data_IF_465446772779
#
_entry.id   IF_465446772779
#
_cell.length_a   1.000
_cell.length_b   1.000
_cell.length_c   1.000
_cell.angle_alpha   90.00
_cell.angle_beta   90.00
_cell.angle_gamma   90.00
#
_symmetry.space_group_name_H-M   'P 1'
#
loop_
_entity.id
_entity.type
_entity.pdbx_description
1 polymer ?
#
# COMPACT_ATOMS: atom_id res chain seq x y z
N UNK A 1 69.66 -36.82 8.46
CA UNK A 1 69.75 -36.47 6.97
C UNK A 1 69.18 -37.81 6.45
N UNK A 2 68.32 -37.41 5.28
CA UNK A 2 67.51 -38.01 4.42
C UNK A 2 66.46 -37.02 4.15
N UNK A 3 66.53 -36.81 2.56
CA UNK A 3 65.78 -36.04 1.73
C UNK A 3 64.72 -36.80 1.61
N UNK A 4 63.71 -36.59 1.46
CA UNK A 4 62.36 -36.58 0.47
C UNK A 4 61.72 -35.16 -0.35
N UNK A 5 62.04 -35.36 -1.39
CA UNK A 5 61.42 -34.75 -2.59
C UNK A 5 59.74 -34.42 -3.15
N UNK A 6 60.13 -33.02 -2.78
CA UNK A 6 58.61 -32.22 -2.97
C UNK A 6 58.37 -32.60 -4.63
N UNK A 7 57.41 -33.82 -4.75
CA UNK A 7 56.84 -33.90 -6.04
C UNK A 7 55.33 -32.39 -6.41
N UNK A 8 55.70 -31.65 -7.13
CA UNK A 8 54.60 -30.99 -7.71
C UNK A 8 53.33 -31.73 -8.49
N UNK A 9 52.20 -31.79 -7.91
CA UNK A 9 50.97 -32.01 -8.22
C UNK A 9 50.12 -31.00 -9.04
N UNK A 10 49.95 -31.42 -10.34
CA UNK A 10 49.29 -29.90 -10.94
C UNK A 10 47.82 -29.89 -10.66
N UNK A 11 47.34 -28.59 -10.72
CA UNK A 11 46.46 -28.17 -10.34
C UNK A 11 45.09 -28.58 -11.49
N UNK A 12 44.36 -29.27 -11.07
CA UNK A 12 42.71 -29.67 -12.00
C UNK A 12 42.25 -28.85 -11.49
N UNK A 13 41.68 -26.92 -12.17
CA UNK A 13 40.74 -26.67 -12.14
C UNK A 13 39.40 -27.38 -12.08
N UNK A 14 38.55 -28.18 -11.53
CA UNK A 14 37.39 -28.15 -12.25
C UNK A 14 36.71 -26.75 -12.33
N UNK A 15 36.49 -26.33 -14.19
CA UNK A 15 35.67 -25.89 -14.25
C UNK A 15 33.88 -26.09 -13.58
N UNK A 16 33.63 -25.54 -12.73
CA UNK A 16 32.66 -24.96 -11.68
C UNK A 16 31.75 -24.29 -13.28
N UNK A 17 31.29 -24.63 -14.12
CA UNK A 17 30.30 -23.91 -14.85
C UNK A 17 29.59 -23.11 -14.54
N UNK A 18 30.11 -21.48 -14.24
CA UNK A 18 29.07 -20.90 -14.21
C UNK A 18 28.26 -20.88 -14.72
N UNK A 19 27.02 -21.34 -14.17
CA UNK A 19 25.19 -21.03 -14.34
C UNK A 19 25.69 -19.72 -14.59
N UNK A 20 25.39 -19.18 -15.70
CA UNK A 20 24.93 -17.66 -16.31
C UNK A 20 23.97 -17.49 -15.35
N UNK A 21 23.43 -16.17 -14.12
CA UNK A 21 22.85 -16.94 -13.08
C UNK A 21 21.80 -15.69 -14.40
N UNK A 22 20.35 -16.10 -15.16
CA UNK A 22 19.77 -15.35 -16.06
C UNK A 22 19.15 -14.27 -15.48
N UNK A 23 19.80 -12.97 -15.60
CA UNK A 23 19.37 -12.40 -15.83
C UNK A 23 18.22 -11.55 -15.78
N UNK A 24 17.46 -12.51 -17.17
CA UNK A 24 16.46 -11.93 -17.41
C UNK A 24 15.39 -12.71 -16.76
N UNK A 25 13.93 -12.27 -16.63
CA UNK A 25 12.98 -12.93 -16.48
C UNK A 25 11.98 -14.13 -16.89
N UNK A 26 13.06 -14.48 -17.79
CA UNK A 26 12.40 -15.59 -18.69
C UNK A 26 11.59 -14.66 -19.94
N UNK A 27 12.07 -12.97 -20.45
CA UNK A 27 11.37 -12.35 -21.34
C UNK A 27 11.79 -11.92 -22.66
N UNK A 28 11.29 -12.39 -23.42
CA UNK A 28 12.14 -12.64 -24.66
C UNK A 28 12.08 -11.09 -25.73
N UNK A 29 11.65 -9.99 -24.86
CA UNK A 29 12.07 -8.45 -25.31
C UNK A 29 9.95 -7.74 -24.89
N UNK A 30 10.22 -6.71 -24.78
CA UNK A 30 9.19 -5.77 -24.85
C UNK A 30 9.32 -4.71 -23.60
N UNK A 31 8.46 -3.91 -23.53
CA UNK A 31 8.36 -2.56 -22.19
C UNK A 31 7.69 -3.10 -21.39
N UNK A 32 7.96 -2.39 -20.40
CA UNK A 32 7.17 -2.71 -18.95
C UNK A 32 7.10 -0.86 -18.36
N UNK A 33 6.04 -0.30 -18.91
CA UNK A 33 5.56 0.91 -18.06
C UNK A 33 4.94 0.84 -16.72
N UNK A 34 5.15 1.55 -15.52
CA UNK A 34 4.54 1.44 -14.52
C UNK A 34 4.33 2.83 -14.32
N UNK A 35 3.09 2.89 -13.90
CA UNK A 35 2.15 4.15 -13.10
C UNK A 35 2.48 3.97 -11.59
N UNK A 36 2.76 4.71 -10.69
CA UNK A 36 2.15 4.62 -9.65
C UNK A 36 3.04 5.68 -8.72
N UNK A 37 1.98 5.65 -6.95
CA UNK A 37 2.31 6.63 -6.28
C UNK A 37 4.01 6.40 -5.51
N UNK A 38 4.35 7.57 -5.20
CA UNK A 38 6.01 7.80 -5.01
C UNK A 38 6.24 7.49 -3.26
N UNK A 39 6.43 6.58 -2.90
CA UNK A 39 6.86 5.90 -1.60
C UNK A 39 7.51 4.85 -1.24
N UNK A 40 8.55 4.75 -0.55
CA UNK A 40 9.69 3.80 -0.22
C UNK A 40 9.05 2.08 -0.89
N UNK A 41 7.86 1.83 -0.23
CA UNK A 41 7.56 0.46 -0.54
C UNK A 41 7.05 -0.17 -2.05
N UNK A 42 6.68 1.51 -2.79
CA UNK A 42 6.28 0.76 -4.08
C UNK A 42 7.90 0.96 -5.36
N UNK A 43 9.01 1.72 -4.53
CA UNK A 43 10.35 1.38 -4.91
C UNK A 43 11.10 0.29 -4.74
N UNK A 44 10.72 -0.35 -3.24
CA UNK A 44 11.25 -1.67 -3.61
C UNK A 44 10.41 -2.60 -4.57
N UNK A 45 9.04 -2.63 -4.81
CA UNK A 45 8.50 -3.24 -6.16
C UNK A 45 8.81 -2.84 -7.88
N UNK A 46 9.04 -1.32 -7.68
CA UNK A 46 10.08 -0.83 -8.72
C UNK A 46 10.85 -1.54 -9.19
N UNK A 47 12.05 -1.41 -8.31
CA UNK A 47 13.27 -1.68 -8.25
C UNK A 47 13.52 -3.27 -8.26
N UNK A 48 12.76 -4.34 -7.92
CA UNK A 48 12.16 -5.85 -8.00
C UNK A 48 12.31 -5.94 -8.80
N UNK A 49 11.34 -4.94 -10.14
CA UNK A 49 10.73 -5.68 -11.36
C UNK A 49 11.64 -5.26 -12.62
N UNK A 50 12.84 -3.47 -12.25
CA UNK A 50 14.14 -3.42 -12.87
C UNK A 50 14.75 -4.20 -13.20
N UNK A 51 15.18 -5.45 -12.20
CA UNK A 51 15.86 -6.87 -12.39
C UNK A 51 15.67 -7.24 -13.29
N UNK A 52 14.09 -7.33 -13.71
CA UNK A 52 14.00 -8.35 -15.47
C UNK A 52 14.75 -7.31 -16.71
N UNK A 53 15.26 -6.23 -16.72
CA UNK A 53 15.74 -4.93 -17.57
C UNK A 53 16.89 -5.86 -18.21
N UNK A 54 16.86 -5.91 -19.08
CA UNK A 54 17.88 -6.39 -20.01
C UNK A 54 17.25 -7.32 -21.30
N UNK A 55 18.11 -8.09 -22.26
CA UNK A 55 18.04 -8.80 -23.14
C UNK A 55 16.41 -8.17 -24.36
N UNK A 56 16.44 -6.91 -24.69
CA UNK A 56 15.45 -6.50 -24.99
C UNK A 56 14.33 -6.25 -24.63
N UNK A 57 14.53 -6.24 -23.04
CA UNK A 57 13.26 -5.69 -22.17
C UNK A 57 13.37 -4.53 -21.57
N UNK A 58 12.76 -3.72 -21.47
CA UNK A 58 12.88 -1.97 -20.59
C UNK A 58 11.53 -1.99 -19.99
N UNK A 59 12.05 -1.86 -18.28
CA UNK A 59 11.15 -1.50 -17.79
C UNK A 59 11.10 -0.23 -16.76
N UNK A 60 10.62 0.92 -16.71
CA UNK A 60 10.49 2.29 -16.52
C UNK A 60 9.50 2.25 -15.53
N UNK A 61 9.22 3.37 -14.70
CA UNK A 61 8.19 4.04 -13.96
C UNK A 61 7.88 5.16 -13.78
N UNK A 62 6.85 5.96 -13.63
CA UNK A 62 6.19 7.37 -13.84
C UNK A 62 5.73 7.02 -11.74
N UNK A 63 6.88 7.50 -10.71
CA UNK A 63 6.48 7.46 -9.69
C UNK A 63 5.81 8.98 -9.12
N UNK A 64 4.55 9.40 -9.12
CA UNK A 64 4.26 10.69 -8.76
C UNK A 64 2.73 10.45 -7.80
N UNK A 65 2.95 11.58 -7.19
CA UNK A 65 1.90 12.44 -5.51
C UNK A 65 0.44 12.35 -7.13
N UNK A 66 0.37 12.29 -8.00
CA UNK A 66 -0.91 12.86 -9.43
C UNK A 66 -1.34 11.51 -10.08
N UNK A 67 -0.62 10.45 -9.65
CA UNK A 67 -0.90 8.83 -10.54
C UNK A 67 -1.98 8.71 -10.44
N UNK A 68 -2.86 9.25 -9.48
CA UNK A 68 -4.37 8.64 -9.60
C UNK A 68 -5.37 9.70 -10.78
N UNK A 69 -4.62 10.86 -10.57
CA UNK A 69 -5.76 11.87 -11.42
C UNK A 69 -5.06 11.70 -12.53
N UNK A 70 -4.41 10.83 -13.31
CA UNK A 70 -3.72 10.84 -14.85
C UNK A 70 -4.18 8.88 -15.25
N UNK A 71 -4.21 8.18 -14.17
CA UNK A 71 -4.29 6.33 -14.19
C UNK A 71 -5.25 6.29 -15.34
N UNK A 72 -6.46 6.84 -15.24
CA UNK A 72 -7.93 6.30 -16.26
C UNK A 72 -7.69 6.35 -17.68
N UNK A 73 -7.24 8.12 -17.64
CA UNK A 73 -6.56 8.88 -19.00
C UNK A 73 -5.83 7.89 -19.81
N UNK A 74 -4.63 7.57 -18.76
CA UNK A 74 -3.12 6.91 -18.95
C UNK A 74 -3.45 5.33 -20.06
N UNK A 75 -4.52 4.77 -19.54
CA UNK A 75 -5.09 3.26 -19.83
C UNK A 75 -6.04 3.44 -20.62
N UNK A 76 -7.03 4.54 -20.98
CA UNK A 76 -7.74 4.62 -21.89
C UNK A 76 -7.44 4.93 -23.46
N UNK A 77 -5.97 5.44 -23.27
CA UNK A 77 -4.63 5.67 -24.63
C UNK A 77 -4.67 4.24 -25.27
N UNK A 78 -4.80 4.46 -27.01
CA UNK A 78 -4.47 3.77 -27.76
C UNK A 78 -2.99 3.92 -28.33
N UNK A 79 -2.17 2.70 -28.57
CA UNK A 79 -1.69 2.09 -27.38
C UNK A 79 -1.81 2.87 -25.59
N UNK A 80 -2.03 1.88 -24.82
CA UNK A 80 -2.15 2.41 -23.49
C UNK A 80 -0.41 3.17 -23.01
N UNK A 81 -0.11 4.14 -22.52
CA UNK A 81 0.62 4.77 -22.12
C UNK A 81 1.56 3.97 -21.17
N UNK A 82 0.78 2.92 -19.79
CA UNK A 82 1.30 2.21 -18.86
C UNK A 82 0.71 0.74 -19.25
N UNK A 83 2.06 0.06 -19.09
CA UNK A 83 1.17 -1.68 -19.03
C UNK A 83 0.72 -2.13 -17.41
N UNK A 84 1.25 -1.03 -16.75
CA UNK A 84 0.91 -1.50 -14.96
C UNK A 84 0.65 -0.45 -14.02
N UNK A 85 -0.47 -0.77 -13.26
CA UNK A 85 -0.64 0.63 -12.20
C UNK A 85 -0.58 -0.25 -10.92
N UNK A 86 0.01 0.82 -9.92
CA UNK A 86 0.13 0.29 -8.28
C UNK A 86 -1.45 1.16 -8.24
N UNK A 87 -2.22 0.37 -7.78
CA UNK A 87 -4.08 0.51 -6.88
C UNK A 87 -3.34 0.75 -5.51
N UNK A 88 -4.78 1.58 -4.88
CA UNK A 88 -5.20 0.91 -4.03
C UNK A 88 -6.75 0.66 -4.40
N UNK A 89 -7.12 -0.21 -2.97
CA UNK A 89 -8.40 -0.72 -3.07
C UNK A 89 -9.47 0.32 -3.67
N UNK A 90 -9.31 1.67 -3.29
CA UNK A 90 -10.64 2.52 -3.67
C UNK A 90 -9.82 3.08 -5.54
N UNK A 91 -8.99 3.29 -5.89
CA UNK A 91 -8.42 3.53 -7.11
C UNK A 91 -8.45 2.67 -8.38
N UNK A 92 -8.54 1.38 -7.60
CA UNK A 92 -9.04 -0.01 -8.81
C UNK A 92 -10.35 0.36 -9.44
N UNK A 93 -11.03 0.89 -8.76
CA UNK A 93 -13.01 0.81 -9.14
C UNK A 93 -12.98 1.59 -10.40
N UNK A 94 -12.32 2.81 -10.54
CA UNK A 94 -12.66 3.33 -11.92
C UNK A 94 -12.18 2.29 -13.15
N UNK A 95 -10.79 2.27 -12.99
CA UNK A 95 -10.43 1.53 -13.95
C UNK A 95 -10.96 0.07 -14.56
N UNK A 96 -11.72 -0.70 -13.35
CA UNK A 96 -12.70 -1.85 -13.26
C UNK A 96 -14.10 -1.61 -14.30
N UNK A 97 -14.64 -0.12 -13.81
CA UNK A 97 -16.07 0.20 -14.48
C UNK A 97 -15.38 0.60 -16.02
N UNK A 98 -14.29 0.92 -15.82
CA UNK A 98 -13.98 1.61 -17.30
C UNK A 98 -13.44 0.16 -18.68
N UNK A 99 -13.48 -0.85 -17.86
CA UNK A 99 -13.00 -1.99 -18.35
C UNK A 99 -11.04 -1.89 -19.17
N UNK A 100 -10.66 -0.82 -18.55
CA UNK A 100 -9.35 -0.61 -18.73
C UNK A 100 -8.55 -1.89 -17.64
N UNK A 101 -8.73 -2.82 -17.14
CA UNK A 101 -7.78 -3.82 -16.31
C UNK A 101 -8.03 -4.99 -16.82
N UNK A 102 -7.58 -6.13 -16.93
CA UNK A 102 -8.06 -7.36 -17.21
C UNK A 102 -7.90 -8.42 -15.91
N UNK A 103 -8.58 -9.23 -15.80
CA UNK A 103 -8.12 -10.71 -14.65
C UNK A 103 -6.03 -11.33 -14.99
N UNK A 104 -6.43 -11.35 -13.46
CA UNK A 104 -4.88 -11.90 -13.58
C UNK A 104 -4.61 -13.49 -13.29
N UNK A 105 -5.89 -13.91 -13.07
CA UNK A 105 -5.98 -15.24 -12.89
C UNK A 105 -4.69 -16.33 -13.92
N UNK A 106 -5.26 -15.89 -14.80
CA UNK A 106 -3.87 -16.33 -16.24
C UNK A 106 -2.57 -16.91 -15.45
N UNK A 107 -1.81 -15.15 -15.05
CA UNK A 107 -0.94 -14.95 -15.01
C UNK A 107 -0.51 -15.10 -13.06
N UNK A 108 -1.17 -15.63 -12.10
CA UNK A 108 -1.03 -16.15 -11.38
C UNK A 108 -1.30 -17.42 -11.48
N UNK A 109 -2.05 -18.19 -12.29
CA UNK A 109 -1.73 -20.17 -12.73
C UNK A 109 -0.32 -20.10 -12.70
N UNK A 110 0.48 -19.08 -13.73
CA UNK A 110 1.26 -19.36 -13.86
C UNK A 110 2.05 -19.18 -13.28
N UNK A 111 2.45 -18.30 -12.53
CA UNK A 111 3.94 -17.15 -12.01
C UNK A 111 3.40 -16.41 -10.45
N UNK A 112 2.62 -17.57 -10.02
CA UNK A 112 2.45 -16.76 -8.45
C UNK A 112 2.16 -17.99 -7.87
N UNK A 113 2.71 -19.18 -8.08
CA UNK A 113 3.09 -20.06 -6.87
C UNK A 113 3.55 -19.70 -5.77
N UNK A 114 4.36 -18.52 -5.62
CA UNK A 114 5.07 -17.80 -3.86
C UNK A 114 3.82 -17.41 -3.44
N UNK A 115 2.43 -16.82 -4.08
CA UNK A 115 1.38 -16.28 -3.75
C UNK A 115 0.63 -16.17 -2.44
N UNK A 116 0.81 -15.49 -1.37
CA UNK A 116 -0.44 -16.12 -0.33
C UNK A 116 -1.79 -15.63 -0.99
N UNK A 117 -3.09 -16.52 -0.43
CA UNK A 117 -4.53 -16.44 -0.50
C UNK A 117 -4.68 -14.64 -0.32
N UNK A 118 -4.47 -14.20 0.74
CA UNK A 118 -4.31 -12.93 1.13
C UNK A 118 -3.52 -12.15 -0.04
N UNK A 119 -3.31 -12.31 -0.55
CA UNK A 119 -2.55 -11.21 -1.52
C UNK A 119 -3.62 -11.46 -2.52
N UNK A 120 -4.38 -12.03 -3.12
CA UNK A 120 -5.17 -12.03 -4.29
C UNK A 120 -6.36 -11.43 -4.35
N UNK A 121 -6.22 -9.76 -4.62
CA UNK A 121 -7.65 -8.94 -4.65
C UNK A 121 -8.78 -9.64 -5.40
N UNK A 122 -9.79 -10.20 -5.18
CA UNK A 122 -11.34 -10.39 -6.13
C UNK A 122 -12.09 -9.31 -5.89
N UNK A 123 -12.45 -9.37 -7.19
CA UNK A 123 -13.48 -8.85 -7.53
C UNK A 123 -14.32 -9.73 -8.69
N UNK A 124 -15.72 -10.14 -8.39
CA UNK A 124 -16.72 -11.50 -8.77
C UNK A 124 -15.71 -12.22 -9.48
N UNK A 125 -15.08 -12.31 -8.23
CA UNK A 125 -14.53 -14.15 -8.19
C UNK A 125 -13.34 -14.08 -8.86
N UNK A 126 -13.04 -12.87 -9.71
CA UNK A 126 -11.37 -12.77 -10.48
C UNK A 126 -10.69 -12.26 -10.02
N UNK A 127 -9.21 -12.51 -10.17
CA UNK A 127 -8.32 -11.73 -9.38
C UNK A 127 -7.93 -10.48 -10.00
N UNK A 128 -8.00 -9.72 -9.79
CA UNK A 128 -8.06 -7.80 -10.19
C UNK A 128 -6.88 -7.16 -10.15
N UNK A 129 -5.82 -7.93 -9.06
CA UNK A 129 -4.73 -7.03 -8.67
C UNK A 129 -4.05 -8.14 -7.25
N UNK A 130 -2.82 -8.09 -7.08
CA UNK A 130 -2.05 -8.42 -5.92
C UNK A 130 -1.79 -7.61 -5.09
N UNK A 131 -2.01 -7.59 -4.41
CA UNK A 131 -1.59 -7.17 -2.85
C UNK A 131 -0.02 -7.41 -2.66
N UNK A 132 0.84 -6.01 -2.16
CA UNK A 132 2.35 -6.05 -1.87
C UNK A 132 2.22 -5.69 -0.61
N UNK A 133 1.19 -4.54 -0.31
CA UNK A 133 0.74 -3.95 1.28
C UNK A 133 -0.22 -3.96 1.73
N UNK A 134 -0.98 -3.89 2.62
CA UNK A 134 -2.06 -3.33 3.86
C UNK A 134 -1.48 -2.53 4.65
N UNK A 135 -2.43 -1.50 4.04
CA UNK A 135 -2.17 -0.40 5.44
C UNK A 135 -3.47 -0.88 6.04
N UNK A 136 -3.10 -0.24 7.76
CA UNK A 136 -4.19 -0.28 8.85
C UNK A 136 -3.60 1.05 9.67
N UNK A 137 -5.08 1.89 9.93
CA UNK A 137 -5.09 2.97 10.84
C UNK A 137 -5.13 2.85 11.97
N UNK A 138 -4.14 3.23 12.77
CA UNK A 138 -3.85 3.35 14.04
C UNK A 138 -3.74 4.05 14.70
N UNK A 139 -4.45 4.45 16.28
CA UNK A 139 -3.59 5.32 17.10
C UNK A 139 -2.70 4.83 17.61
N UNK A 140 -1.80 5.95 17.00
CA UNK A 140 -0.51 6.29 18.18
C UNK A 140 -0.52 7.16 19.36
N UNK A 141 0.01 6.79 20.25
CA UNK A 141 0.56 7.69 21.41
C UNK A 141 1.29 7.78 21.80
N UNK A 142 1.92 8.91 23.17
CA UNK A 142 3.01 8.89 23.83
C UNK A 142 2.87 8.62 24.99
N UNK A 143 3.52 7.30 25.30
CA UNK A 143 3.44 5.84 26.82
C UNK A 143 3.49 6.76 27.64
N UNK A 144 4.55 7.89 27.71
CA UNK A 144 5.07 8.86 28.27
C UNK A 144 4.75 9.77 29.40
N UNK A 145 4.16 10.60 28.24
CA UNK A 145 3.25 11.75 28.52
C UNK A 145 2.11 11.46 29.11
N UNK A 146 1.26 10.09 28.65
CA UNK A 146 0.06 9.51 29.30
C UNK A 146 0.32 9.26 30.93
N UNK A 147 1.85 8.49 30.79
CA UNK A 147 1.53 7.98 32.44
C UNK A 147 1.91 9.28 33.24
N UNK A 148 2.96 10.53 32.28
CA UNK A 148 3.13 11.82 33.64
C UNK A 148 1.92 12.44 33.77
N UNK A 149 0.63 12.37 33.13
CA UNK A 149 -0.07 12.93 33.42
C UNK A 149 -1.82 11.77 34.33
N UNK A 150 -1.19 10.64 34.61
CA UNK A 150 -1.50 9.39 34.80
C UNK A 150 -2.77 8.93 34.40
N UNK A 151 -2.88 8.83 32.96
CA UNK A 151 -3.81 8.86 31.91
C UNK A 151 -3.22 7.22 31.49
N UNK A 152 -4.42 6.18 31.53
CA UNK A 152 -4.21 4.88 30.94
C UNK A 152 -4.38 5.11 28.85
N UNK A 153 -3.89 4.12 28.61
CA UNK A 153 -3.89 3.88 26.79
C UNK A 153 -5.36 4.25 26.71
N UNK A 154 -5.86 5.34 26.02
CA UNK A 154 -7.59 5.47 25.45
C UNK A 154 -7.82 4.53 24.66
N UNK A 155 -8.73 3.68 24.50
CA UNK A 155 -9.64 2.67 23.70
C UNK A 155 -11.26 3.09 22.94
N UNK A 156 -11.23 4.44 23.18
CA UNK A 156 -12.47 5.30 22.63
C UNK A 156 -12.08 6.70 22.07
N UNK A 157 -12.77 7.01 21.32
CA UNK A 157 -12.64 8.36 21.08
C UNK A 157 -12.76 9.62 21.82
N UNK A 158 -13.71 9.66 23.12
CA UNK A 158 -13.96 9.92 23.81
C UNK A 158 -13.30 10.18 24.86
N UNK A 159 -12.51 8.96 25.38
CA UNK A 159 -11.49 8.66 25.86
C UNK A 159 -9.49 9.59 25.56
N UNK A 160 -9.87 9.39 24.00
CA UNK A 160 -8.98 10.08 23.05
C UNK A 160 -8.97 11.87 23.61
N UNK A 161 -10.07 11.99 23.54
CA UNK A 161 -10.52 13.31 23.67
C UNK A 161 -10.34 13.92 25.12
N UNK A 162 -10.58 12.78 26.16
CA UNK A 162 -10.43 13.34 27.60
C UNK A 162 -9.04 13.58 27.64
N UNK A 163 -7.96 12.51 27.29
CA UNK A 163 -7.11 12.29 27.44
C UNK A 163 -6.51 13.92 26.66
N UNK A 164 -6.24 14.33 25.54
CA UNK A 164 -6.07 15.55 25.06
C UNK A 164 -6.33 16.87 25.53
N UNK A 165 -7.57 17.08 26.55
CA UNK A 165 -7.95 17.99 27.12
C UNK A 165 -6.89 17.96 28.58
N UNK A 166 -6.81 17.33 29.68
CA UNK A 166 -5.93 16.74 30.47
C UNK A 166 -4.61 17.32 30.29
N UNK A 167 -3.95 16.49 28.91
CA UNK A 167 -2.74 16.74 28.90
C UNK A 167 -2.43 18.13 28.44
N UNK A 168 -3.20 19.02 27.85
CA UNK A 168 -3.07 20.61 26.98
C UNK A 168 -3.43 21.41 28.96
N UNK A 169 -4.64 20.82 29.40
CA UNK A 169 -4.90 21.69 30.62
C UNK A 169 -3.54 21.17 31.61
N UNK A 170 -3.25 20.64 31.66
CA UNK A 170 -1.66 20.38 32.88
C UNK A 170 -0.48 20.94 32.13
N UNK A 171 -0.94 21.52 30.94
CA UNK A 171 0.80 22.37 30.20
C UNK A 171 1.93 20.89 30.10
N UNK A 172 1.48 19.77 29.71
CA UNK A 172 2.49 18.90 29.25
C UNK A 172 2.40 18.74 27.63
N UNK A 173 1.37 19.10 26.54
CA UNK A 173 1.19 19.15 25.42
C UNK A 173 0.46 19.93 24.83
N UNK A 174 0.85 21.25 24.06
CA UNK A 174 0.24 22.11 23.43
C UNK A 174 -0.68 21.36 22.62
N UNK A 175 -0.33 20.52 21.41
CA UNK A 175 -0.98 19.93 20.42
C UNK A 175 -1.27 18.58 20.70
N UNK A 176 -2.27 18.43 21.28
CA UNK A 176 -2.04 16.97 21.93
C UNK A 176 -2.63 15.94 21.11
N UNK A 177 -3.04 15.92 20.02
CA UNK A 177 -3.54 15.50 18.83
C UNK A 177 -3.41 15.57 17.51
N UNK A 178 -3.28 14.92 16.76
CA UNK A 178 -3.09 15.01 15.52
C UNK A 178 -3.75 14.21 14.49
N UNK A 179 -4.44 15.28 13.35
CA UNK A 179 -5.16 14.45 12.21
C UNK A 179 -4.70 14.91 11.11
N UNK A 180 -5.07 14.09 9.84
CA UNK A 180 -4.72 14.79 8.66
C UNK A 180 -6.49 15.57 8.06
N UNK A 181 -6.64 16.47 8.22
CA UNK A 181 -8.04 17.62 7.73
C UNK A 181 -7.82 18.07 6.10
N UNK A 182 -7.10 18.15 6.02
CA UNK A 182 -6.54 18.78 4.62
C UNK A 182 -8.41 18.47 3.47
N UNK A 183 -8.77 19.04 3.02
CA UNK A 183 -10.33 18.69 2.52
C UNK A 183 -10.02 17.67 1.30
N UNK A 184 -10.94 16.78 1.07
CA UNK A 184 -10.94 15.69 0.20
C UNK A 184 -10.24 14.62 0.55
N UNK A 185 -9.21 14.11 0.16
CA UNK A 185 -9.35 12.40 0.90
C UNK A 185 -9.17 12.41 2.28
N UNK A 186 -7.69 13.12 2.81
CA UNK A 186 -7.56 12.78 4.37
C UNK A 186 -8.54 13.05 5.05
N UNK A 187 -9.51 14.03 4.76
CA UNK A 187 -10.94 14.65 5.62
C UNK A 187 -11.91 13.21 5.50
N UNK A 188 -12.16 12.83 4.35
CA UNK A 188 -13.11 11.75 3.95
C UNK A 188 -12.38 10.43 4.85
N UNK A 189 -11.37 10.15 4.65
CA UNK A 189 -10.79 9.25 5.66
C UNK A 189 -10.82 9.17 6.91
N UNK A 190 -10.65 10.78 7.38
CA UNK A 190 -10.84 10.45 9.44
C UNK A 190 -12.63 10.31 9.33
N UNK A 191 -13.41 10.82 8.72
CA UNK A 191 -14.56 10.76 8.99
C UNK A 191 -14.99 9.45 8.29
N UNK A 192 -14.28 8.69 7.58
CA UNK A 192 -14.90 7.06 7.55
C UNK A 192 -14.27 6.26 9.01
N UNK A 193 -13.04 5.98 9.13
CA UNK A 193 -12.84 5.93 10.51
C UNK A 193 -14.45 5.75 11.84
N UNK A 194 -14.03 7.24 12.15
CA UNK A 194 -15.07 7.45 13.17
C UNK A 194 -16.58 6.87 13.06
N UNK A 195 -17.07 7.17 11.83
CA UNK A 195 -18.41 6.59 11.07
C UNK A 195 -18.20 4.76 11.81
N UNK A 196 -17.44 4.50 10.93
CA UNK A 196 -17.08 2.56 11.21
C UNK A 196 -16.68 2.22 12.77
N UNK A 197 -16.38 3.27 13.40
CA UNK A 197 -16.62 2.99 14.61
C UNK A 197 -17.40 3.12 15.27
N UNK A 198 -18.51 3.55 14.57
CA UNK A 198 -19.91 3.51 15.13
C UNK A 198 -20.99 1.60 15.13
N UNK A 199 -20.67 1.23 14.12
CA UNK A 199 -20.83 -0.32 13.57
C UNK A 199 -22.12 0.31 12.47
N UNK A 200 -22.27 1.66 12.41
CA UNK A 200 -23.63 2.02 11.34
C UNK A 200 -23.01 1.74 9.98
N UNK A 201 -23.80 0.72 8.90
CA UNK A 201 -23.85 0.36 7.84
C UNK A 201 -23.42 1.86 6.62
N UNK A 202 -22.60 2.09 5.93
CA UNK A 202 -21.87 2.85 5.12
C UNK A 202 -23.58 3.35 3.99
N UNK A 203 -23.58 2.16 3.38
CA UNK A 203 -24.40 1.87 2.05
C UNK A 203 -26.10 1.58 2.84
N UNK A 204 -27.21 1.62 1.99
CA UNK A 204 -28.30 1.16 1.97
C UNK A 204 -28.41 -0.57 2.06
N UNK A 205 -28.59 -1.11 2.01
CA UNK A 205 -28.18 -2.95 2.20
C UNK A 205 -28.96 -2.96 0.57
N UNK A 206 -27.70 -3.61 0.12
CA UNK A 206 -27.83 -3.78 -1.41
C UNK A 206 -28.13 -3.34 -2.49
N UNK A 207 -27.48 -2.11 -2.04
CA UNK A 207 -27.63 -0.91 -3.00
C UNK A 207 -25.60 -0.15 -3.01
N UNK A 208 -25.74 0.77 -4.02
CA UNK A 208 -24.73 1.80 -3.99
C UNK A 208 -25.03 2.87 -3.24
N UNK A 209 -26.35 3.35 -3.09
CA UNK A 209 -26.47 4.49 -2.01
C UNK A 209 -25.92 4.63 -1.04
N UNK A 210 -25.43 6.21 -0.54
CA UNK A 210 -24.76 6.05 0.74
C UNK A 210 -26.10 6.11 1.62
N UNK A 211 -25.60 5.74 2.70
CA UNK A 211 -26.30 5.68 3.99
C UNK A 211 -26.03 6.74 5.41
N UNK A 212 -24.75 7.92 4.68
CA UNK A 212 -23.97 8.23 6.02
C UNK A 212 -24.37 9.82 6.36
N UNK A 213 -25.71 9.92 5.76
CA UNK A 213 -26.22 11.40 6.36
C UNK A 213 -27.47 10.54 7.62
N UNK A 214 -27.33 10.63 8.43
CA UNK A 214 -27.82 9.88 9.29
C UNK A 214 -27.20 10.61 10.87
N UNK A 215 -28.15 10.11 12.15
CA UNK A 215 -27.67 10.13 13.35
C UNK A 215 -25.76 9.71 13.60
N UNK A 216 -25.25 8.76 13.18
CA UNK A 216 -24.37 8.32 13.39
C UNK A 216 -22.97 9.08 12.58
N UNK A 217 -23.34 9.69 11.33
CA UNK A 217 -22.73 10.41 10.68
C UNK A 217 -22.61 11.93 11.19
N UNK A 218 -23.89 12.36 12.21
CA UNK A 218 -23.55 13.96 12.75
C UNK A 218 -22.74 13.12 13.73
N UNK A 219 -22.92 12.36 14.47
CA UNK A 219 -22.15 11.79 15.61
C UNK A 219 -20.49 12.36 15.31
N UNK A 220 -19.95 11.38 14.45
CA UNK A 220 -18.84 11.08 13.76
C UNK A 220 -18.17 12.57 13.38
N UNK A 221 -19.21 13.55 12.45
CA UNK A 221 -18.63 14.82 12.17
C UNK A 221 -18.31 15.65 13.41
N UNK A 222 -19.22 15.25 14.48
CA UNK A 222 -19.20 16.39 15.89
C UNK A 222 -17.92 15.91 16.55
N UNK A 223 -17.89 15.01 16.50
CA UNK A 223 -16.23 14.38 17.55
C UNK A 223 -14.85 14.35 16.57
N UNK A 224 -15.09 15.18 15.08
CA UNK A 224 -14.00 14.92 14.57
C UNK A 224 -13.61 16.83 14.77
N UNK A 225 -14.65 17.55 15.02
CA UNK A 225 -14.91 19.01 15.03
C UNK A 225 -14.34 18.99 16.66
N UNK A 226 -14.62 18.62 17.41
CA UNK A 226 -14.38 18.72 18.89
C UNK A 226 -13.03 18.25 18.97
N UNK A 227 -12.19 17.24 18.66
CA UNK A 227 -10.69 16.76 18.70
C UNK A 227 -10.02 17.76 18.21
N UNK A 228 -10.56 18.41 16.52
CA UNK A 228 -9.80 19.13 16.33
C UNK A 228 -9.38 20.64 16.74
N UNK A 229 -9.95 20.85 18.11
CA UNK A 229 -9.39 21.97 18.61
C UNK A 229 -8.72 21.98 19.64
N UNK A 230 -7.81 20.49 19.73
CA UNK A 230 -7.04 20.07 20.47
C UNK A 230 -5.65 20.04 19.76
#
# INVERSE_FOLDING_TARGET
MKSVTILAAAAAFAIVGASAANAGCGLSGGNVNILGNDFAAIHAVVEGAKTCAGDGVTVEANLTAEHDKIKVAAFTADPAQYTTAHVATSSIVPLLSAGLIRPLDDLVAKHGQGLKPTQLIKVDGKTMAIAFMSNAQHLFYRKDLLAKAGIEPPKTYEEVLAAARKLKEDGILEHPFAMNTKAGWNLGEEFVNMYNGTGASMFKPGTAEAAINNENGVKALNMLKEISSY
#
